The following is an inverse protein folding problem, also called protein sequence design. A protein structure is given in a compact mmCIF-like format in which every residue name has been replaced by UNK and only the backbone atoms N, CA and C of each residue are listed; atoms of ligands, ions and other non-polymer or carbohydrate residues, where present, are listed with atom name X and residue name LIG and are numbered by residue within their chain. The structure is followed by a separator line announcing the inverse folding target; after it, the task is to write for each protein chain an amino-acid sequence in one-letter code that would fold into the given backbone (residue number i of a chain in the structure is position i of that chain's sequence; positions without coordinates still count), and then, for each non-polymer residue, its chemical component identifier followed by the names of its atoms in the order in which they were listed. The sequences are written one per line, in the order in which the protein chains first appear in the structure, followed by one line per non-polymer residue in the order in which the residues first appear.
data_IF_071172939112
#
_entry.id   IF_071172939112
#
_cell.length_a   1.000
_cell.length_b   1.000
_cell.length_c   1.000
_cell.angle_alpha   90.00
_cell.angle_beta   90.00
_cell.angle_gamma   90.00
#
_symmetry.space_group_name_H-M   'P 1'
#
loop_
_entity.id
_entity.type
_entity.pdbx_description
1 polymer ?
2 non-polymer ?
3 non-polymer ?
4 water ?
#
# COMPACT_ATOMS: atom_id res chain seq x y z
N UNK A 8 6.87 -15.76 14.11
CA UNK A 8 5.68 -15.81 15.03
C UNK A 8 4.81 -17.01 14.64
N UNK A 9 4.10 -17.57 15.61
CA UNK A 9 3.38 -18.85 15.44
C UNK A 9 1.94 -18.72 14.91
N UNK A 10 1.21 -17.73 15.39
CA UNK A 10 -0.08 -17.39 14.80
C UNK A 10 0.13 -16.95 13.36
N UNK A 11 1.29 -16.34 13.10
CA UNK A 11 1.61 -15.93 11.76
C UNK A 11 2.00 -17.11 10.89
N UNK A 12 2.75 -18.09 11.42
CA UNK A 12 3.07 -19.33 10.66
C UNK A 12 1.78 -20.12 10.33
N UNK A 13 0.85 -20.19 11.30
CA UNK A 13 -0.39 -20.93 11.12
C UNK A 13 -1.22 -20.35 9.96
N UNK A 14 -1.36 -19.02 9.91
CA UNK A 14 -2.16 -18.35 8.87
C UNK A 14 -1.51 -18.38 7.48
N UNK A 15 -0.19 -18.22 7.42
CA UNK A 15 0.54 -18.42 6.15
C UNK A 15 0.41 -19.84 5.56
N UNK A 16 0.42 -20.86 6.39
CA UNK A 16 0.29 -22.24 5.87
C UNK A 16 -1.16 -22.58 5.59
N UNK A 17 -2.09 -21.94 6.29
CA UNK A 17 -3.51 -22.10 5.96
C UNK A 17 -3.81 -21.48 4.59
N UNK A 18 -3.26 -20.29 4.34
CA UNK A 18 -3.40 -19.63 3.06
C UNK A 18 -2.95 -20.50 1.90
N UNK A 19 -1.75 -21.05 2.04
CA UNK A 19 -1.14 -21.86 0.98
C UNK A 19 -1.87 -23.15 0.72
N UNK A 20 -2.26 -23.80 1.81
CA UNK A 20 -3.14 -24.95 1.81
C UNK A 20 -4.36 -24.65 0.94
N UNK A 21 -5.06 -23.55 1.25
CA UNK A 21 -6.24 -23.16 0.45
C UNK A 21 -5.90 -22.89 -1.01
N UNK A 22 -4.74 -22.27 -1.23
CA UNK A 22 -4.28 -21.91 -2.55
C UNK A 22 -3.85 -23.10 -3.41
N UNK A 23 -3.35 -24.15 -2.76
CA UNK A 23 -2.92 -25.37 -3.47
C UNK A 23 -4.10 -26.04 -4.14
N UNK A 24 -5.26 -25.90 -3.52
CA UNK A 24 -6.51 -26.48 -4.02
C UNK A 24 -7.12 -25.79 -5.23
N UNK A 25 -6.68 -24.56 -5.55
CA UNK A 25 -7.37 -23.74 -6.57
C UNK A 25 -7.02 -24.17 -7.99
N UNK A 26 -5.75 -24.36 -8.26
CA UNK A 26 -5.34 -24.74 -9.60
C UNK A 26 -5.30 -23.53 -10.49
N UNK A 27 -5.25 -23.79 -11.79
CA UNK A 27 -5.11 -22.77 -12.83
C UNK A 27 -6.40 -21.93 -12.91
N UNK A 28 -6.21 -20.63 -13.08
CA UNK A 28 -7.27 -19.65 -12.98
C UNK A 28 -7.80 -19.28 -14.34
N UNK A 29 -9.12 -19.15 -14.49
CA UNK A 29 -9.75 -18.85 -15.81
C UNK A 29 -10.92 -17.95 -15.69
N UNK A 30 -11.16 -17.06 -16.69
CA UNK A 30 -12.23 -16.03 -16.57
C UNK A 30 -13.54 -16.63 -16.21
N UNK A 31 -13.89 -17.68 -16.92
CA UNK A 31 -15.22 -18.20 -16.79
C UNK A 31 -15.41 -18.83 -15.39
N UNK A 32 -14.34 -19.06 -14.64
CA UNK A 32 -14.44 -19.53 -13.27
C UNK A 32 -14.88 -18.54 -12.17
N UNK A 33 -14.99 -17.26 -12.49
CA UNK A 33 -15.26 -16.19 -11.54
C UNK A 33 -16.68 -15.64 -11.60
N UNK A 34 -17.30 -15.47 -10.42
CA UNK A 34 -18.57 -14.75 -10.30
C UNK A 34 -18.37 -13.44 -9.52
N UNK A 35 -18.88 -12.34 -10.09
CA UNK A 35 -18.80 -11.00 -9.48
C UNK A 35 -19.72 -10.94 -8.29
N UNK A 36 -19.20 -10.31 -7.24
CA UNK A 36 -19.94 -10.06 -6.03
C UNK A 36 -20.15 -8.57 -5.93
N UNK A 37 -19.09 -7.77 -6.08
CA UNK A 37 -19.20 -6.31 -6.05
C UNK A 37 -18.01 -5.63 -6.70
N UNK A 38 -17.99 -4.30 -6.69
CA UNK A 38 -16.85 -3.54 -7.11
C UNK A 38 -16.17 -2.96 -5.88
N UNK A 39 -14.86 -2.97 -5.82
CA UNK A 39 -14.14 -2.40 -4.69
C UNK A 39 -13.00 -1.50 -5.10
N UNK A 40 -12.79 -0.39 -4.41
CA UNK A 40 -11.63 0.47 -4.63
C UNK A 40 -11.41 0.70 -6.11
N UNK A 41 -12.49 0.68 -6.89
CA UNK A 41 -12.38 0.85 -8.32
C UNK A 41 -11.86 2.25 -8.64
N UNK A 42 -11.10 2.34 -9.71
CA UNK A 42 -10.44 3.57 -10.12
C UNK A 42 -9.02 3.17 -10.43
N UNK A 43 -8.10 4.11 -10.54
CA UNK A 43 -6.72 3.75 -10.80
C UNK A 43 -6.62 3.13 -12.20
N UNK A 44 -5.57 2.34 -12.40
CA UNK A 44 -5.32 1.63 -13.62
C UNK A 44 -6.32 0.62 -14.10
N UNK A 45 -7.00 -0.02 -13.15
CA UNK A 45 -7.97 -1.02 -13.46
C UNK A 45 -9.10 -0.97 -12.47
N UNK A 46 -10.19 -1.61 -12.78
CA UNK A 46 -11.27 -1.74 -11.83
C UNK A 46 -10.94 -2.91 -10.93
N UNK A 47 -11.48 -2.94 -9.72
CA UNK A 47 -11.29 -4.08 -8.87
C UNK A 47 -12.60 -4.62 -8.39
N UNK A 48 -12.75 -5.93 -8.42
CA UNK A 48 -13.98 -6.57 -8.00
C UNK A 48 -13.74 -7.58 -6.91
N UNK A 49 -14.71 -7.70 -6.02
CA UNK A 49 -14.80 -8.79 -5.12
C UNK A 49 -15.44 -9.92 -5.94
N UNK A 50 -14.87 -11.12 -5.92
CA UNK A 50 -15.35 -12.16 -6.78
C UNK A 50 -15.38 -13.43 -5.96
N UNK A 51 -16.10 -14.39 -6.51
CA UNK A 51 -16.17 -15.71 -5.98
C UNK A 51 -15.48 -16.59 -7.01
N UNK A 52 -14.56 -17.39 -6.56
CA UNK A 52 -14.00 -18.44 -7.40
C UNK A 52 -14.84 -19.71 -7.21
N UNK A 53 -15.85 -19.83 -8.08
CA UNK A 53 -16.94 -20.79 -7.92
C UNK A 53 -16.46 -22.23 -7.66
N UNK A 54 -15.48 -22.72 -8.45
CA UNK A 54 -15.07 -24.10 -8.14
C UNK A 54 -14.55 -24.29 -6.71
N UNK A 55 -13.74 -23.37 -6.21
CA UNK A 55 -13.11 -23.54 -4.90
C UNK A 55 -14.00 -22.98 -3.81
N UNK A 56 -14.93 -22.10 -4.17
CA UNK A 56 -15.71 -21.33 -3.17
C UNK A 56 -15.01 -20.11 -2.59
N UNK A 57 -13.76 -19.83 -2.99
CA UNK A 57 -12.97 -18.74 -2.35
C UNK A 57 -13.39 -17.40 -2.87
N UNK A 58 -13.59 -16.47 -1.95
CA UNK A 58 -13.68 -15.05 -2.27
C UNK A 58 -12.25 -14.53 -2.49
N UNK A 59 -12.10 -13.58 -3.40
CA UNK A 59 -10.86 -13.07 -3.86
C UNK A 59 -11.13 -11.64 -4.36
N UNK A 60 -10.08 -10.88 -4.55
CA UNK A 60 -10.16 -9.57 -5.17
C UNK A 60 -9.48 -9.69 -6.48
N UNK A 61 -10.14 -9.20 -7.52
CA UNK A 61 -9.63 -9.34 -8.84
C UNK A 61 -9.47 -7.97 -9.49
N UNK A 62 -8.24 -7.64 -9.82
CA UNK A 62 -7.92 -6.44 -10.56
C UNK A 62 -7.87 -6.74 -12.07
N UNK A 63 -8.52 -5.87 -12.84
CA UNK A 63 -8.61 -6.03 -14.30
C UNK A 63 -7.95 -4.85 -14.93
N UNK A 64 -6.99 -5.14 -15.78
CA UNK A 64 -6.29 -4.08 -16.47
C UNK A 64 -6.62 -4.27 -17.94
N UNK A 65 -7.52 -3.41 -18.44
CA UNK A 65 -7.81 -3.37 -19.86
C UNK A 65 -6.56 -2.96 -20.67
N UNK A 66 -6.08 -3.88 -21.51
CA UNK A 66 -4.90 -3.67 -22.36
C UNK A 66 -5.04 -4.48 -23.65
N UNK A 67 -4.80 -3.80 -24.78
CA UNK A 67 -4.77 -4.46 -26.08
C UNK A 67 -3.32 -4.52 -26.56
N UNK A 68 -2.77 -5.74 -26.60
CA UNK A 68 -1.37 -5.98 -27.00
C UNK A 68 -1.12 -7.38 -27.59
N UNK A 69 0.10 -7.54 -28.14
CA UNK A 69 0.54 -8.76 -28.80
C UNK A 69 0.49 -9.96 -27.86
N UNK A 70 0.13 -11.16 -28.37
CA UNK A 70 0.23 -12.36 -27.52
C UNK A 70 1.59 -12.56 -26.82
N UNK A 71 2.68 -12.09 -27.43
CA UNK A 71 4.01 -12.20 -26.83
C UNK A 71 4.12 -11.37 -25.57
N UNK A 72 3.82 -10.06 -25.71
CA UNK A 72 3.83 -9.11 -24.58
C UNK A 72 3.02 -9.63 -23.38
N UNK A 73 1.80 -10.07 -23.63
CA UNK A 73 0.93 -10.57 -22.56
C UNK A 73 1.43 -11.89 -21.96
N UNK A 74 1.99 -12.78 -22.78
CA UNK A 74 2.57 -14.03 -22.25
C UNK A 74 3.78 -13.75 -21.37
N UNK A 75 4.49 -12.65 -21.65
CA UNK A 75 5.64 -12.19 -20.85
C UNK A 75 5.18 -11.58 -19.51
N UNK A 76 4.21 -10.69 -19.57
CA UNK A 76 3.63 -10.14 -18.37
C UNK A 76 3.15 -11.27 -17.44
N UNK A 77 2.35 -12.21 -17.96
CA UNK A 77 1.85 -13.31 -17.15
C UNK A 77 2.98 -14.09 -16.46
N UNK A 78 4.04 -14.41 -17.21
CA UNK A 78 5.21 -15.13 -16.61
C UNK A 78 5.98 -14.30 -15.54
N UNK A 79 6.19 -13.01 -15.76
CA UNK A 79 6.81 -12.10 -14.76
C UNK A 79 6.00 -11.96 -13.45
N UNK A 80 4.69 -12.15 -13.55
CA UNK A 80 3.80 -12.08 -12.38
C UNK A 80 3.82 -13.36 -11.57
N UNK A 81 4.13 -14.49 -12.21
CA UNK A 81 4.27 -15.77 -11.52
C UNK A 81 5.26 -15.67 -10.38
N UNK A 82 6.21 -14.75 -10.52
CA UNK A 82 7.14 -14.31 -9.47
C UNK A 82 6.43 -14.12 -8.11
N UNK A 83 5.26 -13.49 -8.12
CA UNK A 83 4.46 -13.30 -6.90
C UNK A 83 4.04 -14.58 -6.16
N UNK A 84 4.16 -15.76 -6.78
CA UNK A 84 3.82 -17.03 -6.10
C UNK A 84 4.84 -17.41 -5.06
N UNK A 85 6.04 -16.86 -5.13
CA UNK A 85 7.06 -17.18 -4.13
C UNK A 85 7.10 -16.13 -2.98
N UNK A 86 6.37 -15.02 -3.14
CA UNK A 86 6.37 -13.93 -2.13
C UNK A 86 5.39 -14.20 -0.97
N UNK A 87 5.75 -15.13 -0.10
CA UNK A 87 4.92 -15.49 1.06
C UNK A 87 5.34 -14.76 2.34
N UNK A 88 4.62 -13.70 2.72
CA UNK A 88 4.90 -12.96 3.98
C UNK A 88 3.62 -12.43 4.61
N UNK A 89 3.57 -12.37 5.96
CA UNK A 89 2.40 -11.81 6.61
C UNK A 89 2.07 -10.37 6.28
N UNK A 90 3.03 -9.65 5.67
CA UNK A 90 2.93 -8.22 5.40
C UNK A 90 2.73 -7.87 3.94
N UNK A 91 2.51 -8.92 3.14
CA UNK A 91 2.21 -8.78 1.74
C UNK A 91 0.91 -9.52 1.41
N UNK A 92 -0.01 -8.84 0.70
CA UNK A 92 -1.29 -9.44 0.25
C UNK A 92 -1.05 -10.78 -0.46
N UNK A 93 -1.71 -11.83 0.01
CA UNK A 93 -1.76 -13.12 -0.68
C UNK A 93 -2.09 -12.99 -2.15
N UNK A 94 -1.33 -13.66 -2.97
CA UNK A 94 -1.50 -13.64 -4.43
C UNK A 94 -2.08 -15.00 -4.82
N UNK A 95 -3.22 -15.07 -5.49
CA UNK A 95 -3.72 -16.36 -6.04
C UNK A 95 -3.27 -16.66 -7.45
N UNK A 96 -3.22 -15.66 -8.30
CA UNK A 96 -2.72 -15.90 -9.64
C UNK A 96 -3.01 -14.74 -10.55
N UNK A 97 -2.46 -14.85 -11.75
CA UNK A 97 -2.70 -13.91 -12.83
C UNK A 97 -2.90 -14.59 -14.18
N UNK A 98 -3.80 -14.02 -14.98
CA UNK A 98 -4.09 -14.50 -16.33
C UNK A 98 -4.62 -13.38 -17.24
N UNK A 99 -4.63 -13.67 -18.55
CA UNK A 99 -5.17 -12.80 -19.58
C UNK A 99 -6.39 -13.41 -20.20
N UNK A 100 -7.39 -12.58 -20.48
CA UNK A 100 -8.61 -13.04 -21.10
C UNK A 100 -9.34 -11.87 -21.75
N UNK A 101 -9.63 -12.02 -23.05
CA UNK A 101 -10.48 -11.08 -23.82
C UNK A 101 -10.10 -9.63 -23.55
N UNK A 102 -8.87 -9.30 -23.94
CA UNK A 102 -8.34 -7.95 -23.79
C UNK A 102 -7.99 -7.41 -22.41
N UNK A 103 -8.03 -8.24 -21.36
CA UNK A 103 -7.67 -7.73 -20.03
C UNK A 103 -6.93 -8.68 -19.10
N UNK A 104 -5.90 -8.13 -18.47
CA UNK A 104 -5.12 -8.88 -17.50
C UNK A 104 -5.93 -8.97 -16.23
N UNK A 105 -5.86 -10.11 -15.58
CA UNK A 105 -6.46 -10.27 -14.28
C UNK A 105 -5.37 -10.63 -13.27
N UNK A 106 -5.45 -10.01 -12.10
CA UNK A 106 -4.55 -10.28 -10.99
C UNK A 106 -5.42 -10.54 -9.80
N UNK A 107 -5.26 -11.71 -9.22
CA UNK A 107 -6.19 -12.17 -8.22
C UNK A 107 -5.48 -12.36 -6.93
N UNK A 108 -6.10 -11.83 -5.86
CA UNK A 108 -5.47 -11.61 -4.61
C UNK A 108 -6.43 -11.95 -3.50
N UNK A 109 -5.86 -12.09 -2.33
CA UNK A 109 -6.60 -12.20 -1.10
C UNK A 109 -7.47 -10.98 -0.90
N UNK A 110 -8.68 -11.23 -0.43
CA UNK A 110 -9.67 -10.22 -0.25
C UNK A 110 -9.47 -9.72 1.15
N UNK A 111 -9.09 -8.44 1.29
CA UNK A 111 -8.84 -7.81 2.59
C UNK A 111 -10.08 -6.99 2.97
N UNK A 112 -10.81 -7.44 3.98
CA UNK A 112 -12.22 -7.03 4.14
C UNK A 112 -12.31 -5.58 4.65
N UNK A 113 -11.18 -5.10 5.16
CA UNK A 113 -11.04 -3.72 5.58
C UNK A 113 -10.80 -2.72 4.47
N UNK A 114 -10.48 -3.18 3.27
CA UNK A 114 -10.06 -2.29 2.18
C UNK A 114 -8.71 -1.60 2.41
N UNK A 115 -8.48 -0.52 1.69
CA UNK A 115 -7.25 0.20 1.78
C UNK A 115 -7.37 1.39 2.71
N UNK A 116 -6.23 1.90 3.15
CA UNK A 116 -6.20 3.01 4.09
C UNK A 116 -6.60 4.33 3.53
N UNK A 117 -6.51 4.57 2.22
CA UNK A 117 -7.18 5.81 1.70
C UNK A 117 -8.65 5.79 2.01
N UNK A 118 -9.30 4.61 1.86
CA UNK A 118 -10.75 4.56 2.09
C UNK A 118 -11.05 4.59 3.59
N UNK A 119 -10.21 3.95 4.39
CA UNK A 119 -10.39 4.05 5.84
C UNK A 119 -10.21 5.50 6.26
N UNK A 120 -9.22 6.18 5.65
CA UNK A 120 -8.96 7.60 5.99
C UNK A 120 -10.19 8.46 5.70
N UNK A 121 -10.72 8.36 4.48
CA UNK A 121 -12.01 9.01 4.12
C UNK A 121 -13.07 8.82 5.18
N UNK A 122 -13.25 7.61 5.65
CA UNK A 122 -14.27 7.32 6.66
C UNK A 122 -13.91 7.74 8.09
N UNK A 123 -12.66 7.58 8.51
CA UNK A 123 -12.30 7.93 9.86
C UNK A 123 -12.02 9.42 10.03
N UNK A 124 -11.60 10.10 8.96
CA UNK A 124 -11.20 11.51 9.07
C UNK A 124 -9.72 11.66 9.35
N UNK A 125 -9.24 11.06 10.42
CA UNK A 125 -7.82 10.94 10.64
C UNK A 125 -7.52 9.70 11.50
N UNK A 126 -6.34 9.09 11.32
CA UNK A 126 -6.04 7.84 11.97
C UNK A 126 -5.19 8.11 13.19
N UNK A 127 -5.57 7.53 14.33
CA UNK A 127 -4.81 7.84 15.53
C UNK A 127 -3.37 7.33 15.56
N UNK A 128 -2.57 8.03 16.32
CA UNK A 128 -1.14 7.82 16.39
C UNK A 128 -0.79 6.37 16.69
N UNK A 129 -1.48 5.79 17.65
CA UNK A 129 -1.21 4.43 18.06
C UNK A 129 -1.54 3.40 17.00
N UNK A 130 -2.58 3.63 16.21
CA UNK A 130 -2.87 2.78 15.05
C UNK A 130 -1.78 2.95 13.97
N UNK A 131 -1.30 4.17 13.77
CA UNK A 131 -0.24 4.44 12.77
C UNK A 131 1.07 3.81 13.15
N UNK A 132 1.26 3.56 14.42
CA UNK A 132 2.40 2.80 14.89
C UNK A 132 2.32 1.37 14.41
N UNK A 133 1.13 0.78 14.49
CA UNK A 133 0.99 -0.56 13.92
C UNK A 133 1.19 -0.57 12.42
N UNK A 134 0.58 0.37 11.73
CA UNK A 134 0.75 0.48 10.31
C UNK A 134 2.25 0.60 10.01
N UNK A 135 2.96 1.49 10.69
CA UNK A 135 4.39 1.69 10.45
C UNK A 135 5.19 0.37 10.57
N UNK A 136 4.99 -0.36 11.64
CA UNK A 136 5.63 -1.66 11.82
C UNK A 136 5.40 -2.59 10.60
N UNK A 137 4.17 -2.60 10.07
CA UNK A 137 3.84 -3.56 9.03
C UNK A 137 4.50 -3.11 7.74
N UNK A 138 4.39 -1.84 7.43
CA UNK A 138 5.02 -1.37 6.23
C UNK A 138 6.55 -1.58 6.31
N UNK A 139 7.16 -1.32 7.45
CA UNK A 139 8.61 -1.47 7.52
C UNK A 139 8.98 -2.95 7.28
N UNK A 140 8.24 -3.85 7.90
CA UNK A 140 8.50 -5.30 7.74
C UNK A 140 8.21 -5.76 6.34
N UNK A 141 7.10 -5.28 5.78
CA UNK A 141 6.77 -5.54 4.41
C UNK A 141 7.91 -5.07 3.52
N UNK A 142 8.37 -3.83 3.68
CA UNK A 142 9.46 -3.36 2.85
C UNK A 142 10.77 -4.17 3.08
N UNK A 143 10.99 -4.63 4.30
CA UNK A 143 12.15 -5.43 4.62
C UNK A 143 12.06 -6.83 4.03
N UNK A 144 10.84 -7.33 3.86
CA UNK A 144 10.65 -8.57 3.16
C UNK A 144 11.03 -8.44 1.69
N UNK A 145 10.56 -7.40 1.02
CA UNK A 145 10.78 -7.23 -0.40
C UNK A 145 12.26 -7.04 -0.77
N UNK A 146 13.03 -6.44 0.14
CA UNK A 146 14.45 -6.18 -0.12
C UNK A 146 15.26 -7.50 0.11
N UNK A 147 15.04 -8.14 1.25
CA UNK A 147 15.68 -9.43 1.59
C UNK A 147 15.36 -10.62 0.62
N UNK A 148 14.29 -10.54 -0.18
CA UNK A 148 13.98 -11.56 -1.18
C UNK A 148 13.75 -10.90 -2.55
N UNK A 149 14.74 -10.13 -3.01
CA UNK A 149 14.84 -9.65 -4.40
C UNK A 149 16.28 -9.77 -4.91
N UNK A 154 8.98 -0.10 -6.08
CA UNK A 154 7.78 -0.19 -5.22
C UNK A 154 7.09 1.21 -5.14
N UNK A 155 5.91 1.25 -4.53
CA UNK A 155 5.08 2.44 -4.50
C UNK A 155 4.21 2.42 -3.23
N UNK A 156 4.57 3.24 -2.25
CA UNK A 156 3.95 3.20 -0.94
C UNK A 156 3.09 4.40 -0.80
N UNK A 157 1.80 4.18 -0.59
CA UNK A 157 0.84 5.25 -0.38
C UNK A 157 -0.37 4.62 0.26
N UNK A 158 -1.28 5.41 0.82
CA UNK A 158 -2.39 4.80 1.57
C UNK A 158 -3.26 3.80 0.77
N UNK A 159 -3.48 4.09 -0.50
CA UNK A 159 -4.27 3.20 -1.33
C UNK A 159 -3.61 1.86 -1.54
N UNK A 160 -2.30 1.79 -1.33
CA UNK A 160 -1.57 0.51 -1.42
C UNK A 160 -1.37 -0.26 -0.11
N UNK A 161 -2.00 0.18 0.98
CA UNK A 161 -1.96 -0.53 2.23
C UNK A 161 -3.37 -1.05 2.52
N UNK A 162 -3.51 -2.36 2.62
CA UNK A 162 -4.82 -2.96 2.83
C UNK A 162 -4.86 -3.45 4.23
N UNK A 163 -6.05 -3.53 4.79
CA UNK A 163 -6.24 -3.98 6.17
C UNK A 163 -7.41 -4.99 6.32
N UNK A 164 -7.42 -5.81 7.36
CA UNK A 164 -8.55 -6.71 7.54
C UNK A 164 -9.06 -6.78 8.99
N UNK A 165 -10.20 -7.44 9.17
CA UNK A 165 -10.85 -7.55 10.47
C UNK A 165 -10.08 -8.41 11.43
N UNK A 166 -9.06 -9.14 10.97
CA UNK A 166 -8.18 -9.87 11.89
C UNK A 166 -7.02 -9.02 12.37
N UNK A 167 -7.00 -7.74 12.06
CA UNK A 167 -5.94 -6.85 12.51
C UNK A 167 -4.69 -6.85 11.65
N UNK A 168 -4.81 -7.33 10.42
CA UNK A 168 -3.64 -7.50 9.57
C UNK A 168 -3.49 -6.31 8.71
N UNK A 169 -2.25 -5.95 8.42
CA UNK A 169 -1.90 -4.80 7.60
C UNK A 169 -0.87 -5.26 6.58
N UNK A 170 -1.16 -5.02 5.29
CA UNK A 170 -0.36 -5.60 4.21
C UNK A 170 -0.24 -4.69 3.04
N UNK A 171 0.90 -4.75 2.38
CA UNK A 171 1.10 -4.05 1.13
C UNK A 171 0.54 -4.85 -0.06
N UNK A 172 -0.07 -4.14 -0.98
CA UNK A 172 -0.56 -4.70 -2.21
C UNK A 172 0.20 -4.06 -3.36
N UNK A 173 0.93 -4.87 -4.10
CA UNK A 173 1.71 -4.37 -5.19
C UNK A 173 1.95 -5.41 -6.31
N UNK A 174 1.83 -4.93 -7.55
CA UNK A 174 1.90 -5.75 -8.77
C UNK A 174 3.03 -5.26 -9.71
N UNK A 175 3.92 -4.41 -9.19
CA UNK A 175 5.05 -3.83 -9.94
C UNK A 175 6.29 -4.71 -9.97
N UNK A 176 6.11 -5.99 -9.70
CA UNK A 176 7.14 -6.98 -9.97
C UNK A 176 7.35 -7.13 -11.48
N UNK A 177 6.29 -6.94 -12.25
CA UNK A 177 6.38 -7.10 -13.71
C UNK A 177 7.17 -6.03 -14.48
N UNK A 178 6.87 -4.77 -14.25
CA UNK A 178 7.58 -3.72 -14.99
C UNK A 178 7.07 -3.55 -16.40
N UNK A 179 7.22 -4.59 -17.22
CA UNK A 179 6.75 -4.50 -18.59
C UNK A 179 5.27 -4.19 -18.56
N UNK A 180 4.58 -4.76 -17.58
CA UNK A 180 3.18 -4.48 -17.44
C UNK A 180 3.03 -2.98 -17.25
N UNK A 181 3.86 -2.43 -16.38
CA UNK A 181 3.76 -1.00 -16.13
C UNK A 181 4.16 -0.26 -17.42
N UNK A 182 5.12 -0.85 -18.13
CA UNK A 182 5.58 -0.35 -19.40
C UNK A 182 4.39 -0.08 -20.30
N UNK A 183 3.53 -1.08 -20.39
CA UNK A 183 2.43 -1.00 -21.33
C UNK A 183 1.16 -0.26 -20.87
N UNK A 184 1.07 0.14 -19.60
CA UNK A 184 -0.08 0.91 -19.15
C UNK A 184 0.18 2.40 -19.30
N UNK A 185 1.42 2.78 -19.54
CA UNK A 185 1.78 4.20 -19.58
C UNK A 185 0.99 4.94 -20.64
N UNK A 186 0.82 4.31 -21.78
CA UNK A 186 0.05 4.89 -22.87
C UNK A 186 -1.45 4.92 -22.54
N UNK A 187 -1.85 4.24 -21.48
CA UNK A 187 -3.25 4.18 -21.10
C UNK A 187 -3.56 5.07 -19.91
N UNK A 188 -2.78 4.89 -18.86
CA UNK A 188 -2.98 5.61 -17.61
C UNK A 188 -1.67 5.60 -16.81
N UNK A 189 -1.50 6.56 -15.91
CA UNK A 189 -0.34 6.53 -15.02
C UNK A 189 -0.67 6.92 -13.58
N UNK A 190 -0.33 6.04 -12.61
CA UNK A 190 -0.55 6.26 -11.17
C UNK A 190 0.08 7.58 -10.71
N UNK A 191 -0.50 8.19 -9.67
CA UNK A 191 -0.06 9.52 -9.20
C UNK A 191 1.40 9.52 -8.76
N UNK A 192 2.11 10.61 -9.08
CA UNK A 192 3.53 10.83 -8.68
C UNK A 192 3.73 11.67 -7.42
N UNK A 193 2.62 12.04 -6.77
CA UNK A 193 2.65 12.92 -5.64
C UNK A 193 3.16 12.26 -4.35
N UNK A 194 3.46 10.95 -4.37
CA UNK A 194 4.18 10.27 -3.28
C UNK A 194 5.66 9.93 -3.59
N UNK A 195 6.23 10.47 -4.66
CA UNK A 195 7.61 10.14 -4.98
C UNK A 195 8.57 11.07 -4.27
N UNK A 196 9.74 10.52 -3.96
CA UNK A 196 10.73 11.23 -3.20
C UNK A 196 11.30 12.32 -4.09
N UNK A 197 11.87 13.37 -3.48
CA UNK A 197 12.45 14.43 -4.28
C UNK A 197 13.52 13.90 -5.24
N UNK A 198 14.27 12.88 -4.84
CA UNK A 198 15.32 12.32 -5.68
C UNK A 198 14.84 11.37 -6.83
N UNK A 199 13.57 10.98 -6.83
CA UNK A 199 12.99 10.28 -7.96
C UNK A 199 12.45 11.31 -8.89
N UNK A 200 11.95 12.40 -8.34
CA UNK A 200 11.45 13.46 -9.13
C UNK A 200 12.59 14.21 -9.78
N UNK A 201 13.79 14.03 -9.26
CA UNK A 201 14.95 14.64 -9.87
C UNK A 201 15.72 13.60 -10.67
N UNK A 202 15.12 12.44 -10.85
CA UNK A 202 15.66 11.43 -11.74
C UNK A 202 16.72 10.52 -11.19
N UNK A 203 17.11 10.67 -9.93
CA UNK A 203 18.22 9.87 -9.41
C UNK A 203 17.89 8.38 -9.38
N UNK A 204 16.61 8.05 -9.23
CA UNK A 204 16.09 6.67 -9.32
C UNK A 204 15.94 5.97 -7.96
N UNK A 205 15.24 4.84 -7.98
CA UNK A 205 14.81 4.16 -6.75
C UNK A 205 15.95 3.54 -5.93
N UNK A 206 15.70 3.49 -4.63
CA UNK A 206 16.52 2.82 -3.67
C UNK A 206 15.40 2.55 -2.73
N UNK A 207 15.62 1.70 -1.75
CA UNK A 207 14.59 1.46 -0.77
C UNK A 207 14.31 2.78 -0.10
N UNK A 208 15.28 3.68 -0.22
CA UNK A 208 15.21 4.94 0.43
C UNK A 208 14.05 5.81 -0.02
N UNK A 209 13.65 5.70 -1.28
CA UNK A 209 12.49 6.49 -1.77
C UNK A 209 11.13 5.99 -1.21
N UNK A 210 11.06 4.72 -0.89
CA UNK A 210 9.88 4.16 -0.22
C UNK A 210 9.74 4.55 1.27
N UNK A 211 10.86 4.81 1.93
CA UNK A 211 10.84 5.42 3.23
C UNK A 211 10.24 6.79 3.13
N UNK A 212 10.61 7.53 2.10
CA UNK A 212 10.06 8.85 1.95
C UNK A 212 8.53 8.74 1.85
N UNK A 213 8.09 7.82 1.01
CA UNK A 213 6.66 7.67 0.72
C UNK A 213 5.92 7.20 1.93
N UNK A 214 6.52 6.28 2.70
CA UNK A 214 5.94 5.89 3.93
C UNK A 214 5.76 7.10 4.87
N UNK A 215 6.75 7.99 4.94
CA UNK A 215 6.70 9.15 5.80
C UNK A 215 5.56 10.08 5.48
N UNK A 216 5.41 10.33 4.20
CA UNK A 216 4.35 11.20 3.68
C UNK A 216 2.92 10.67 3.88
N UNK A 217 2.77 9.38 3.63
CA UNK A 217 1.53 8.67 3.85
C UNK A 217 1.13 8.75 5.30
N UNK A 218 2.09 8.56 6.20
CA UNK A 218 1.77 8.58 7.63
C UNK A 218 1.28 9.98 8.04
N UNK A 219 1.90 11.02 7.49
CA UNK A 219 1.51 12.40 7.84
C UNK A 219 0.11 12.65 7.28
N UNK A 220 -0.13 12.22 6.06
CA UNK A 220 -1.44 12.35 5.48
C UNK A 220 -2.50 11.69 6.36
N UNK A 221 -2.25 10.48 6.77
CA UNK A 221 -3.24 9.75 7.58
C UNK A 221 -3.40 10.36 8.97
N UNK A 222 -2.33 10.93 9.49
CA UNK A 222 -2.39 11.55 10.81
C UNK A 222 -3.23 12.80 10.81
N UNK A 223 -3.03 13.65 9.83
CA UNK A 223 -3.69 14.93 9.83
C UNK A 223 -4.99 14.89 9.04
N UNK A 224 -5.21 13.82 8.28
CA UNK A 224 -6.43 13.67 7.49
C UNK A 224 -6.47 14.39 6.17
N UNK A 225 -5.32 14.69 5.59
CA UNK A 225 -5.27 15.41 4.29
C UNK A 225 -3.91 15.22 3.64
N UNK A 226 -3.85 15.29 2.32
CA UNK A 226 -2.56 15.21 1.65
C UNK A 226 -1.76 16.42 2.15
N UNK A 227 -0.53 16.18 2.71
CA UNK A 227 0.05 17.31 3.46
C UNK A 227 0.78 18.44 2.70
N UNK A 228 0.97 18.35 1.39
CA UNK A 228 1.63 19.39 0.67
C UNK A 228 0.61 20.03 -0.23
N UNK A 229 0.47 21.34 -0.21
CA UNK A 229 1.29 22.24 0.61
C UNK A 229 0.82 22.30 2.06
N UNK A 230 1.66 22.83 2.96
CA UNK A 230 1.20 22.84 4.33
C UNK A 230 -0.01 23.67 4.50
N UNK A 231 -0.81 23.33 5.49
CA UNK A 231 -2.00 24.08 5.80
C UNK A 231 -1.60 25.31 6.54
N UNK A 232 -1.20 26.31 5.77
CA UNK A 232 -0.89 27.60 6.30
C UNK A 232 -2.29 28.16 6.40
N UNK A 233 -2.77 28.25 7.61
CA UNK A 233 -4.14 28.70 7.87
C UNK A 233 -4.48 28.44 9.31
N UNK A 234 -5.76 28.61 9.60
CA UNK A 234 -6.33 28.09 10.80
C UNK A 234 -6.86 26.70 10.52
N UNK A 235 -6.48 26.11 9.40
CA UNK A 235 -6.99 24.81 9.03
C UNK A 235 -6.59 23.86 10.13
N UNK A 236 -5.41 24.10 10.69
CA UNK A 236 -4.98 23.35 11.84
C UNK A 236 -5.99 23.58 12.93
N UNK A 237 -6.32 24.85 13.11
CA UNK A 237 -7.29 25.23 14.13
C UNK A 237 -8.59 24.52 13.79
N UNK A 238 -8.92 24.51 12.51
CA UNK A 238 -10.10 23.80 12.06
C UNK A 238 -9.84 22.31 12.29
N UNK A 239 -8.64 21.87 11.94
CA UNK A 239 -8.28 20.48 12.09
C UNK A 239 -8.22 20.09 13.56
N UNK A 240 -7.63 20.92 14.40
CA UNK A 240 -7.50 20.63 15.83
C UNK A 240 -7.59 21.94 16.60
N UNK A 272 -5.54 26.67 -5.84
CA UNK A 272 -5.20 25.24 -5.68
C UNK A 272 -4.03 24.81 -6.57
N UNK A 273 -3.40 23.69 -6.22
CA UNK A 273 -2.17 23.28 -6.89
C UNK A 273 -2.42 22.22 -7.95
N UNK A 274 -1.98 22.48 -9.18
CA UNK A 274 -1.89 21.44 -10.24
C UNK A 274 -0.69 20.53 -10.00
N UNK A 275 -0.84 19.27 -10.41
CA UNK A 275 0.15 18.23 -10.12
C UNK A 275 1.62 18.68 -10.42
N UNK A 276 1.83 19.45 -11.47
CA UNK A 276 3.18 19.96 -11.79
C UNK A 276 3.68 21.04 -10.81
N UNK A 277 2.79 21.88 -10.31
CA UNK A 277 3.16 22.87 -9.29
C UNK A 277 3.51 22.12 -8.01
N UNK A 278 2.76 21.05 -7.76
CA UNK A 278 3.02 20.25 -6.60
C UNK A 278 4.36 19.57 -6.62
N UNK A 279 4.77 19.03 -7.77
CA UNK A 279 6.01 18.23 -7.81
C UNK A 279 7.26 19.11 -7.73
N UNK A 280 7.20 20.30 -8.32
CA UNK A 280 8.22 21.31 -8.10
C UNK A 280 8.29 21.59 -6.61
N UNK A 281 7.12 21.85 -6.01
CA UNK A 281 7.00 22.11 -4.58
C UNK A 281 7.68 21.04 -3.73
N UNK A 282 7.46 19.77 -4.07
CA UNK A 282 8.15 18.69 -3.36
C UNK A 282 9.66 18.82 -3.52
N UNK A 283 10.11 19.14 -4.72
CA UNK A 283 11.53 19.18 -5.05
C UNK A 283 12.21 20.41 -4.46
N UNK A 284 11.49 21.52 -4.34
CA UNK A 284 12.13 22.79 -3.97
C UNK A 284 11.91 23.29 -2.57
N UNK A 285 10.81 22.88 -1.93
CA UNK A 285 10.43 23.42 -0.63
C UNK A 285 10.83 22.45 0.47
N UNK A 286 10.64 22.84 1.76
CA UNK A 286 10.96 21.89 2.82
C UNK A 286 9.88 20.80 2.97
N UNK A 287 10.29 19.65 3.50
CA UNK A 287 9.35 18.56 3.59
C UNK A 287 8.24 18.86 4.60
N UNK A 288 7.04 18.31 4.40
CA UNK A 288 6.04 18.49 5.46
C UNK A 288 6.47 17.80 6.76
N UNK A 289 5.76 18.17 7.80
CA UNK A 289 5.95 17.64 9.11
C UNK A 289 4.62 17.59 9.84
N UNK A 290 4.56 16.88 10.96
CA UNK A 290 3.37 16.93 11.79
C UNK A 290 3.26 18.26 12.52
N UNK A 291 2.03 18.72 12.79
CA UNK A 291 1.96 19.80 13.81
C UNK A 291 2.38 19.32 15.20
N UNK A 292 2.81 20.27 16.04
CA UNK A 292 3.21 19.94 17.40
C UNK A 292 2.09 20.19 18.35
N UNK A 293 2.22 19.61 19.53
CA UNK A 293 1.17 19.61 20.56
C UNK A 293 0.44 18.29 20.47
N UNK A 294 -0.14 18.07 19.31
CA UNK A 294 -1.09 17.00 19.09
C UNK A 294 -0.51 15.59 19.02
N UNK A 295 0.75 15.45 18.61
CA UNK A 295 1.38 14.17 18.35
C UNK A 295 2.56 14.05 19.25
N UNK A 296 2.93 12.84 19.61
CA UNK A 296 4.08 12.66 20.49
C UNK A 296 5.36 13.05 19.73
N UNK A 297 6.41 13.29 20.48
CA UNK A 297 7.69 13.76 19.90
C UNK A 297 8.37 12.65 19.17
N UNK A 298 8.19 11.45 19.68
CA UNK A 298 8.71 10.25 19.01
C UNK A 298 8.11 10.00 17.63
N UNK A 299 6.81 10.26 17.47
CA UNK A 299 6.13 10.12 16.19
C UNK A 299 6.57 11.21 15.26
N UNK A 300 6.66 12.43 15.78
CA UNK A 300 7.22 13.57 14.97
C UNK A 300 8.62 13.25 14.44
N UNK A 301 9.46 12.68 15.28
CA UNK A 301 10.82 12.43 14.90
C UNK A 301 10.93 11.33 13.87
N UNK A 302 10.11 10.29 14.04
CA UNK A 302 10.03 9.20 13.10
C UNK A 302 9.67 9.67 11.71
N UNK A 303 8.67 10.51 11.58
CA UNK A 303 8.32 10.94 10.24
C UNK A 303 9.36 11.90 9.71
N UNK A 304 9.84 12.83 10.55
CA UNK A 304 10.94 13.75 10.15
C UNK A 304 12.12 12.99 9.53
N UNK A 305 12.44 11.83 10.10
CA UNK A 305 13.55 11.09 9.57
C UNK A 305 13.24 10.33 8.28
N UNK A 306 11.96 10.06 8.03
CA UNK A 306 11.58 9.43 6.83
C UNK A 306 11.59 10.53 5.74
N UNK A 307 11.30 11.77 6.12
CA UNK A 307 11.03 12.88 5.19
C UNK A 307 12.21 13.90 4.91
N UNK A 308 13.40 13.54 5.35
CA UNK A 308 14.61 14.25 5.07
C UNK A 308 14.87 14.14 3.54
N UNK A 309 15.10 15.27 2.88
CA UNK A 309 15.26 15.32 1.41
C UNK A 309 16.47 14.56 0.86
N UNK A 310 17.60 14.72 1.50
CA UNK A 310 18.77 14.00 1.05
C UNK A 310 18.62 12.57 1.42
N UNK A 311 18.75 11.65 0.45
CA UNK A 311 18.46 10.26 0.72
C UNK A 311 19.54 9.56 1.48
N UNK A 312 20.75 10.12 1.45
CA UNK A 312 21.88 9.51 2.18
C UNK A 312 21.71 9.71 3.71
N UNK A 313 21.24 10.90 4.06
CA UNK A 313 20.89 11.26 5.44
C UNK A 313 19.56 10.72 5.99
N UNK A 314 18.53 10.69 5.14
CA UNK A 314 17.27 10.07 5.46
C UNK A 314 17.52 8.71 6.04
N UNK A 315 16.71 8.32 7.02
CA UNK A 315 16.89 7.02 7.68
C UNK A 315 16.72 5.81 6.78
N UNK A 316 17.32 4.70 7.19
CA UNK A 316 17.18 3.43 6.54
C UNK A 316 16.32 2.46 7.37
N UNK A 317 15.96 1.34 6.77
CA UNK A 317 15.03 0.43 7.38
C UNK A 317 15.57 -0.11 8.67
N UNK A 318 16.87 -0.44 8.71
CA UNK A 318 17.52 -1.00 9.92
C UNK A 318 17.36 0.00 11.05
N UNK A 319 17.54 1.26 10.69
CA UNK A 319 17.37 2.38 11.60
C UNK A 319 15.92 2.60 12.01
N UNK A 320 14.99 2.55 11.07
CA UNK A 320 13.60 2.70 11.46
C UNK A 320 13.15 1.60 12.38
N UNK A 321 13.67 0.39 12.19
CA UNK A 321 13.20 -0.76 12.92
C UNK A 321 13.48 -0.63 14.40
N UNK A 322 14.57 0.09 14.77
CA UNK A 322 14.89 0.32 16.16
C UNK A 322 14.54 1.71 16.66
N UNK A 323 13.91 2.55 15.84
CA UNK A 323 13.57 3.92 16.26
C UNK A 323 12.55 3.79 17.39
N UNK A 324 12.56 4.76 18.30
CA UNK A 324 11.76 4.79 19.50
C UNK A 324 10.26 4.74 19.30
N UNK A 325 9.74 5.45 18.32
CA UNK A 325 8.37 5.29 17.91
C UNK A 325 8.02 3.83 17.65
N UNK A 326 8.90 3.13 16.95
CA UNK A 326 8.68 1.74 16.59
C UNK A 326 8.76 0.82 17.81
N UNK A 327 9.81 0.95 18.61
CA UNK A 327 9.95 0.10 19.80
C UNK A 327 8.81 0.32 20.76
N UNK A 328 8.39 1.58 20.90
CA UNK A 328 7.21 1.88 21.74
C UNK A 328 5.94 1.29 21.12
N UNK A 329 5.73 1.49 19.83
CA UNK A 329 4.50 0.98 19.21
C UNK A 329 4.48 -0.51 19.33
N UNK A 330 5.63 -1.17 19.16
CA UNK A 330 5.67 -2.61 19.21
C UNK A 330 5.27 -3.20 20.58
N UNK A 331 5.46 -2.46 21.66
CA UNK A 331 5.12 -2.91 22.99
C UNK A 331 3.76 -2.35 23.51
N UNK A 332 3.08 -1.58 22.68
CA UNK A 332 1.70 -1.24 22.98
C UNK A 332 0.89 -2.44 22.44
N UNK A 333 -0.19 -2.81 23.10
CA UNK A 333 -1.04 -3.84 22.53
C UNK A 333 -2.26 -3.05 22.17
N UNK A 334 -2.39 -2.80 20.88
CA UNK A 334 -3.35 -1.83 20.38
C UNK A 334 -4.44 -2.69 19.78
N UNK A 335 -5.70 -2.38 20.04
CA UNK A 335 -6.76 -3.17 19.42
C UNK A 335 -7.06 -2.62 18.04
N UNK A 336 -6.30 -3.05 17.03
CA UNK A 336 -6.41 -2.46 15.71
C UNK A 336 -7.70 -2.94 15.09
N UNK A 337 -7.99 -4.24 15.16
CA UNK A 337 -9.23 -4.77 14.62
C UNK A 337 -10.47 -4.09 15.19
N UNK A 338 -10.50 -3.99 16.50
CA UNK A 338 -11.56 -3.31 17.19
C UNK A 338 -11.67 -1.88 16.76
N UNK A 339 -10.54 -1.17 16.66
CA UNK A 339 -10.61 0.20 16.15
C UNK A 339 -11.11 0.20 14.70
N UNK A 340 -10.62 -0.75 13.91
CA UNK A 340 -10.99 -0.78 12.49
C UNK A 340 -12.47 -1.10 12.33
N UNK A 341 -12.95 -2.15 12.99
CA UNK A 341 -14.36 -2.54 12.82
C UNK A 341 -15.33 -1.42 13.21
N UNK A 342 -15.08 -0.75 14.33
CA UNK A 342 -15.87 0.40 14.75
C UNK A 342 -15.89 1.58 13.78
N UNK A 343 -14.75 1.86 13.22
CA UNK A 343 -14.58 3.04 12.42
C UNK A 343 -15.26 2.89 11.06
N UNK A 344 -15.13 1.74 10.44
CA UNK A 344 -15.74 1.60 9.12
C UNK A 344 -17.08 0.87 9.17
N UNK A 345 -17.49 0.42 10.36
CA UNK A 345 -18.80 -0.20 10.50
C UNK A 345 -18.87 -1.61 9.95
N UNK A 346 -17.86 -2.42 10.23
CA UNK A 346 -17.85 -3.84 9.88
C UNK A 346 -18.57 -4.63 10.97
N UNK A 347 -19.54 -5.43 10.58
CA UNK A 347 -20.25 -6.30 11.53
C UNK A 347 -20.89 -7.52 10.85
X LIG B 1 -3.72 -5.56 -6.76
X LIG B 1 -4.75 -4.96 -5.74
X LIG B 1 -4.04 -4.00 -4.62
X LIG B 1 -3.35 -2.68 -5.00
X LIG B 1 -4.20 -1.76 -5.76
X LIG B 1 -4.26 -1.89 -7.01
X LIG B 1 -4.79 -0.59 -5.14
X LIG B 1 -5.18 0.35 -6.12
X LIG B 1 -6.02 -0.78 -4.21
X LIG B 1 -6.33 0.48 -3.53
X LIG B 1 -7.31 -1.16 -4.93
X LIG B 1 -7.98 -1.82 -3.84
X LIG B 1 -8.07 -3.23 -3.86
X LIG B 1 -8.67 -4.00 -2.85
X LIG B 1 -9.78 -3.49 -2.13
X LIG B 1 -10.41 -4.24 -1.14
X LIG B 1 -11.46 -3.66 -0.50
X LIG B 1 -12.46 -4.42 0.28
X LIG B 1 -9.91 -5.50 -0.83
X LIG B 1 -8.80 -5.99 -1.52
X LIG B 1 -8.32 -7.24 -1.26
X LIG B 1 -8.19 -5.31 -2.54
X LIG B 1 -7.10 -5.95 -3.18
X LIG B 1 -6.69 -7.06 -2.81
X LIG B 1 -6.57 -5.32 -4.24
X LIG B 1 -5.62 -6.02 -5.04
X LIG B 1 -6.46 -6.81 -6.04
X LIG C 1 -16.20 -19.50 -21.91
X LIG D 1 -15.02 -15.71 -20.75
#
# INVERSE_FOLDING_TARGET
GLEELELDEQQRKRLEAFLTQKQKVGELKDDDFEKISELGAGNGGVVFKVSHKPSGLVMARKLIHLEIKPAIRNQIIRELQVLHECNSPYIVGFYGAFYSDGEISICMEHMDGGSLDQVLKKAGRIPEQILGKVSIAVIKGLTYLREKHKIMHRDVKPSNILVNSRGEIKLCDFGVSGQLIDSMANSFVGTRSYMSPERLQGTHYSVQSDIWSMGLSLVEMAVGRYPIPPPDAKELELMFGCQVEGDAAETPPRPRTPGRPLNKFGMDSRPPMAIFELLDYIVNEPPPKLPSGVFSLEFQDFVNKCLIKNPAERADLKQLMVHAFIKRSDAEEVDFAGWLCSTIGLNQ
E62 CAV CAU CAT CAS CAQ OAR CAO OAP CAM OAN CAL CAK CAJ CAH CAI CAC NAB CAA CAD CAE OAF CAG CAZ OBA OAY CAW CAX
MG MG
MG MG
#
